data_IF_515979403578
#
_entry.id   IF_515979403578
#
_cell.length_a   1.000
_cell.length_b   1.000
_cell.length_c   1.000
_cell.angle_alpha   90.00
_cell.angle_beta   90.00
_cell.angle_gamma   90.00
#
_symmetry.space_group_name_H-M   'P 1'
#
loop_
_entity.id
_entity.type
_entity.pdbx_description
1 polymer ?
#
# COMPACT_ATOMS: atom_id res chain seq x y z
N UNK A 1 40.37 38.04 -17.92
CA UNK A 1 38.77 38.27 -17.15
C UNK A 1 38.16 37.42 -17.93
N UNK A 2 38.59 35.86 -18.77
CA UNK A 2 37.79 34.99 -19.18
C UNK A 2 37.76 33.59 -18.61
N UNK A 3 38.74 33.07 -18.17
CA UNK A 3 38.44 32.21 -17.29
C UNK A 3 37.71 31.85 -15.74
N UNK A 4 37.57 33.14 -15.33
CA UNK A 4 36.49 32.61 -14.26
C UNK A 4 35.51 32.88 -14.19
N UNK A 5 34.79 32.94 -15.48
CA UNK A 5 33.62 33.25 -15.92
C UNK A 5 33.40 31.28 -16.72
N UNK A 6 34.62 30.83 -16.55
CA UNK A 6 34.47 29.58 -17.62
C UNK A 6 34.31 28.53 -16.40
N UNK A 7 34.99 28.65 -15.42
CA UNK A 7 34.98 28.02 -13.26
C UNK A 7 33.81 27.70 -13.25
N UNK A 8 32.76 28.83 -13.08
CA UNK A 8 31.68 29.08 -12.44
C UNK A 8 30.53 29.09 -13.35
N UNK A 9 30.48 28.59 -14.46
CA UNK A 9 29.77 27.65 -15.49
C UNK A 9 29.96 26.89 -15.27
N UNK A 10 31.13 25.68 -15.18
CA UNK A 10 30.98 23.82 -14.85
C UNK A 10 30.56 24.04 -13.39
N UNK A 11 30.30 24.46 -11.92
CA UNK A 11 29.82 24.28 -11.03
C UNK A 11 28.03 24.21 -11.00
N UNK A 12 27.76 25.12 -11.72
CA UNK A 12 26.25 25.36 -11.91
C UNK A 12 25.85 23.82 -12.72
N UNK A 13 26.34 23.15 -13.32
CA UNK A 13 26.10 22.37 -14.69
C UNK A 13 25.80 21.24 -13.82
N UNK A 14 26.45 20.54 -12.81
CA UNK A 14 26.84 19.80 -12.15
C UNK A 14 25.58 19.16 -11.46
N UNK A 15 24.77 20.29 -10.53
CA UNK A 15 23.93 20.02 -10.07
C UNK A 15 22.23 19.46 -10.20
N UNK A 16 22.66 19.34 -11.70
CA UNK A 16 21.47 18.83 -12.62
C UNK A 16 21.48 17.31 -13.22
N UNK A 17 23.03 16.90 -12.37
CA UNK A 17 22.45 15.18 -12.42
C UNK A 17 22.11 14.17 -11.45
N UNK A 18 22.51 15.49 -10.01
CA UNK A 18 22.01 14.77 -8.55
C UNK A 18 20.58 14.66 -8.51
N UNK A 19 19.55 15.12 -9.37
CA UNK A 19 18.45 14.74 -9.33
C UNK A 19 17.72 13.33 -10.35
N UNK A 20 18.95 12.87 -11.29
CA UNK A 20 17.92 11.79 -11.63
C UNK A 20 18.70 10.08 -10.54
N UNK A 21 18.74 10.50 -9.60
CA UNK A 21 18.84 9.71 -8.32
C UNK A 21 18.19 9.31 -7.44
N UNK A 22 16.90 9.44 -7.92
CA UNK A 22 15.07 8.75 -7.22
C UNK A 22 15.31 8.07 -8.10
N UNK A 23 15.96 6.64 -8.03
CA UNK A 23 15.57 5.35 -8.90
C UNK A 23 15.42 4.55 -7.01
N UNK A 24 14.13 3.95 -6.35
CA UNK A 24 14.33 4.09 -5.41
C UNK A 24 12.38 3.56 -5.32
N UNK A 25 12.52 2.59 -5.70
CA UNK A 25 11.05 0.96 -5.20
C UNK A 25 10.42 0.97 -5.98
N UNK A 26 10.17 -0.09 -6.72
CA UNK A 26 9.41 -0.70 -7.22
C UNK A 26 8.90 -2.00 -6.62
N UNK A 27 8.51 -1.27 -5.35
CA UNK A 27 7.79 -2.02 -4.06
C UNK A 27 6.38 -1.82 -4.12
N UNK A 28 5.81 -2.96 -4.93
CA UNK A 28 4.55 -3.13 -5.28
C UNK A 28 4.01 -3.09 -3.70
N UNK A 29 3.75 -2.55 -2.98
CA UNK A 29 3.05 -1.91 -1.74
C UNK A 29 1.97 -2.67 -1.81
N UNK A 30 1.73 -3.90 -0.98
CA UNK A 30 0.62 -4.64 -1.45
C UNK A 30 -0.27 -4.42 0.33
N UNK A 31 -0.14 -2.54 0.56
CA UNK A 31 -0.54 -2.23 1.90
C UNK A 31 -2.01 -2.72 2.01
N UNK A 32 -2.44 -4.18 2.12
CA UNK A 32 -3.21 -4.66 3.23
C UNK A 32 -3.91 -3.87 4.03
N UNK A 33 -4.12 -2.53 4.41
CA UNK A 33 -4.57 -1.53 5.47
C UNK A 33 -6.02 -2.43 5.59
N UNK A 34 -5.70 -3.30 6.27
CA UNK A 34 -7.30 -4.23 7.09
C UNK A 34 -7.44 -2.86 8.45
N UNK A 35 -8.20 -2.17 7.79
CA UNK A 35 -8.50 -0.89 8.83
C UNK A 35 -9.59 -1.68 10.14
N UNK A 36 -10.23 -2.97 9.79
CA UNK A 36 -10.76 -3.55 10.20
C UNK A 36 -9.95 -4.96 11.62
N UNK A 37 -10.85 -4.94 12.45
CA UNK A 37 -10.44 -6.27 13.24
C UNK A 37 -10.80 -7.61 13.08
N UNK A 38 -10.06 -8.49 13.28
CA UNK A 38 -10.77 -9.62 13.10
C UNK A 38 -12.05 -10.08 13.62
N UNK A 39 -12.33 -9.56 15.39
CA UNK A 39 -13.98 -9.12 15.52
C UNK A 39 -14.93 -8.68 14.88
N UNK A 40 -14.46 -7.12 13.86
CA UNK A 40 -15.91 -6.69 13.65
C UNK A 40 -15.59 -7.14 11.88
N UNK A 41 -15.10 -7.83 11.45
CA UNK A 41 -15.32 -8.75 10.44
C UNK A 41 -16.44 -9.88 10.64
N UNK A 42 -15.96 -10.53 11.53
CA UNK A 42 -16.62 -11.64 11.92
C UNK A 42 -18.11 -11.33 12.46
N UNK A 43 -18.33 -10.49 13.25
CA UNK A 43 -19.67 -9.56 13.74
C UNK A 43 -20.66 -9.50 12.53
N UNK A 44 -19.98 -8.52 11.38
CA UNK A 44 -20.87 -7.98 10.61
C UNK A 44 -21.25 -8.85 9.56
N UNK A 45 -19.98 -9.91 9.68
CA UNK A 45 -20.69 -11.45 9.03
C UNK A 45 -21.70 -12.00 9.53
N UNK A 46 -22.08 -12.26 10.81
CA UNK A 46 -23.02 -12.63 11.72
C UNK A 46 -24.48 -11.79 11.96
N UNK A 47 -24.09 -11.04 11.60
CA UNK A 47 -25.14 -9.82 11.51
C UNK A 47 -25.76 -9.49 10.21
N UNK A 48 -24.83 -9.89 8.94
CA UNK A 48 -25.76 -10.33 7.45
C UNK A 48 -26.38 -11.56 7.50
N UNK A 49 -25.67 -12.43 8.06
CA UNK A 49 -26.54 -13.86 8.17
C UNK A 49 -28.03 -13.59 8.76
N UNK A 50 -27.62 -12.99 10.39
CA UNK A 50 -29.20 -13.27 10.76
C UNK A 50 -30.31 -12.26 9.92
N UNK A 51 -29.58 -11.16 8.66
CA UNK A 51 -30.83 -10.61 8.43
C UNK A 51 -31.18 -11.17 7.13
N UNK A 52 -30.49 -12.39 7.16
CA UNK A 52 -30.92 -12.69 5.79
C UNK A 52 -30.60 -12.83 3.84
N UNK A 53 -29.53 -11.86 4.80
CA UNK A 53 -28.51 -11.58 3.34
C UNK A 53 -27.35 -12.29 2.78
N UNK A 54 -27.51 -13.63 3.43
CA UNK A 54 -26.36 -14.81 3.30
C UNK A 54 -26.85 -16.04 3.40
N UNK A 55 -27.02 -17.03 2.58
CA UNK A 55 -27.45 -19.10 3.15
C UNK A 55 -26.14 -19.09 3.84
N UNK A 56 -26.43 -19.86 4.81
CA UNK A 56 -25.46 -20.78 5.41
C UNK A 56 -24.00 -21.38 4.86
N UNK A 57 -23.85 -21.65 3.49
CA UNK A 57 -23.10 -22.38 3.30
C UNK A 57 -21.90 -20.94 2.91
N UNK A 58 -22.54 -19.40 2.29
CA UNK A 58 -22.21 -18.98 2.54
C UNK A 58 -21.58 -17.97 3.73
N UNK A 59 -22.02 -18.20 4.61
CA UNK A 59 -21.59 -17.43 5.73
C UNK A 59 -20.35 -18.30 6.19
N UNK A 60 -20.77 -19.57 6.40
CA UNK A 60 -19.07 -20.69 6.71
C UNK A 60 -18.09 -20.24 5.72
N UNK A 61 -18.82 -20.18 4.32
CA UNK A 61 -17.26 -19.78 3.68
C UNK A 61 -16.85 -19.04 3.52
N UNK A 62 -17.29 -17.57 4.05
CA UNK A 62 -16.71 -16.45 4.64
C UNK A 62 -15.87 -16.42 6.34
N UNK A 63 -16.94 -16.96 7.02
CA UNK A 63 -15.96 -17.07 8.18
C UNK A 63 -14.33 -18.29 7.87
N UNK A 64 -14.40 -19.18 7.16
CA UNK A 64 -13.87 -20.02 6.97
C UNK A 64 -12.29 -18.97 6.42
N UNK A 65 -12.81 -18.15 5.55
CA UNK A 65 -11.89 -17.18 4.63
C UNK A 65 -11.39 -16.18 5.94
N UNK A 66 -12.21 -15.30 6.88
CA UNK A 66 -12.08 -14.27 7.47
C UNK A 66 -10.85 -15.11 8.33
N UNK A 67 -10.97 -15.98 9.26
CA UNK A 67 -10.11 -17.09 10.02
C UNK A 67 -9.26 -17.08 9.24
N UNK A 68 -8.66 -17.96 8.48
CA UNK A 68 -7.37 -17.94 7.90
C UNK A 68 -6.67 -16.53 7.28
N UNK A 69 -7.27 -15.79 7.12
CA UNK A 69 -6.84 -14.26 6.99
C UNK A 69 -5.93 -13.70 8.31
N UNK A 70 -5.75 -14.03 9.56
CA UNK A 70 -5.60 -13.85 11.04
C UNK A 70 -4.55 -14.97 11.62
N UNK A 71 -5.06 -16.18 10.64
CA UNK A 71 -3.96 -17.31 10.86
C UNK A 71 -2.62 -17.11 10.40
#
# INVERSE_FOLDING_TARGET
>A
MKLSSILLASTLAFSLFALQGCGGGGAKVSSSVTTTTMGEELQDLETSYNKGLLTEDEYKTARKAILKRYQ
#
